data_IF_985377334975
#
_entry.id   IF_985377334975
#
_cell.length_a   1.000
_cell.length_b   1.000
_cell.length_c   1.000
_cell.angle_alpha   90.00
_cell.angle_beta   90.00
_cell.angle_gamma   90.00
#
_symmetry.space_group_name_H-M   'P 1'
#
loop_
_entity.id
_entity.type
_entity.pdbx_description
1 polymer ?
#
# COMPACT_ATOMS: atom_id res chain seq x y z
N UNK A 1 -1.07 -9.07 32.02
CA UNK A 1 -2.37 -7.91 31.16
C UNK A 1 -1.47 -7.32 30.41
N UNK A 2 -0.57 -6.09 31.37
CA UNK A 2 0.14 -5.07 30.32
C UNK A 2 0.73 -5.41 29.49
N UNK A 3 1.68 -6.42 29.57
CA UNK A 3 2.70 -6.96 28.49
C UNK A 3 1.85 -7.00 27.38
N UNK A 4 0.68 -7.84 27.61
CA UNK A 4 0.18 -9.17 26.17
C UNK A 4 -0.46 -8.07 25.87
N UNK A 5 -1.30 -6.47 26.09
CA UNK A 5 -1.67 -5.32 25.77
C UNK A 5 -0.39 -4.49 24.97
N UNK A 6 0.66 -4.31 25.73
CA UNK A 6 1.69 -3.81 24.99
C UNK A 6 2.33 -4.70 23.61
N UNK A 7 2.34 -5.79 23.40
CA UNK A 7 2.09 -6.67 22.55
C UNK A 7 1.78 -6.32 20.95
N UNK A 8 0.46 -6.43 21.77
CA UNK A 8 -0.73 -6.58 20.41
C UNK A 8 -1.03 -5.25 19.95
N UNK A 9 -0.41 -4.00 20.48
CA UNK A 9 -0.57 -2.55 20.28
C UNK A 9 0.90 -2.19 19.51
N UNK A 10 1.96 -2.64 19.72
CA UNK A 10 2.91 -2.60 18.75
C UNK A 10 2.71 -3.26 17.42
N UNK A 11 2.19 -4.62 17.78
CA UNK A 11 2.18 -5.39 16.79
C UNK A 11 0.77 -4.68 15.33
N UNK A 12 0.13 -4.35 15.95
CA UNK A 12 -1.46 -3.20 15.08
C UNK A 12 -0.34 -2.28 14.62
N UNK A 13 0.66 -1.43 15.24
CA UNK A 13 1.11 -0.20 14.72
C UNK A 13 2.12 -0.84 13.86
N UNK A 14 2.97 -1.88 13.93
CA UNK A 14 3.94 -2.42 12.91
C UNK A 14 2.97 -2.82 11.18
N UNK A 15 1.86 -3.19 11.58
CA UNK A 15 0.46 -3.52 10.61
C UNK A 15 0.42 -1.95 9.79
N UNK A 16 0.31 -1.22 10.50
CA UNK A 16 -0.15 0.22 10.00
C UNK A 16 0.99 1.00 9.39
N UNK A 17 2.19 0.68 9.81
CA UNK A 17 3.38 1.60 9.12
C UNK A 17 3.80 1.02 7.93
N UNK A 18 3.71 -0.49 7.61
CA UNK A 18 3.78 -0.87 6.14
C UNK A 18 3.02 -0.47 5.01
N UNK A 19 1.77 -0.22 5.60
CA UNK A 19 0.92 0.04 4.59
C UNK A 19 1.36 1.69 3.87
N UNK A 20 2.28 2.22 4.50
CA UNK A 20 2.91 3.74 3.37
C UNK A 20 3.53 3.29 2.23
N UNK A 21 3.28 3.76 1.08
CA UNK A 21 4.14 3.25 0.04
C UNK A 21 3.76 4.85 -0.92
N UNK A 22 5.04 5.12 -1.13
CA UNK A 22 5.40 6.69 -1.97
C UNK A 22 5.11 5.60 -3.42
N UNK A 23 4.84 6.87 -4.14
CA UNK A 23 4.90 6.50 -5.65
C UNK A 23 5.36 7.58 -6.55
N UNK A 24 5.95 7.76 -7.37
CA UNK A 24 6.69 8.47 -8.09
C UNK A 24 5.95 8.92 -9.38
N UNK A 25 5.53 10.27 -9.74
CA UNK A 25 4.94 10.89 -10.41
C UNK A 25 4.73 10.27 -11.96
N UNK A 26 6.06 9.50 -12.39
CA UNK A 26 5.89 8.35 -13.45
C UNK A 26 5.09 7.59 -13.72
N UNK A 27 4.79 7.11 -12.10
CA UNK A 27 4.33 5.41 -11.81
C UNK A 27 2.55 5.50 -11.32
N UNK A 28 1.83 5.09 -12.18
CA UNK A 28 0.57 5.17 -11.37
C UNK A 28 0.22 3.58 -10.62
N UNK A 29 -0.22 3.46 -9.26
CA UNK A 29 -0.80 2.78 -8.64
C UNK A 29 -1.60 2.40 -8.69
N UNK A 30 -2.20 0.69 -9.21
CA UNK A 30 -3.28 0.12 -9.30
C UNK A 30 -3.47 -0.43 -8.19
N UNK A 31 -4.98 -0.47 -7.44
CA UNK A 31 -4.52 -1.08 -5.90
C UNK A 31 -5.99 -2.03 -6.11
N UNK A 32 -5.54 -3.28 -6.31
CA UNK A 32 -6.40 -4.56 -5.74
C UNK A 32 -6.73 -4.86 -4.57
N UNK A 33 -8.34 -4.73 -4.14
CA UNK A 33 -8.32 -5.50 -2.76
C UNK A 33 -9.26 -6.20 -2.57
N UNK A 34 -8.38 -7.72 -2.18
CA UNK A 34 -9.14 -9.04 -2.12
C UNK A 34 -9.74 -9.29 -3.54
N UNK A 35 -8.28 -8.82 -4.49
CA UNK A 35 -8.39 -9.51 -6.15
C UNK A 35 -9.40 -8.89 -6.60
N UNK A 36 -10.08 -7.99 -6.00
CA UNK A 36 -10.96 -6.65 -6.58
C UNK A 36 -10.20 -5.62 -7.15
N UNK A 37 -10.44 -5.25 -8.37
CA UNK A 37 -10.34 -3.51 -9.00
C UNK A 37 -10.54 -2.48 -7.90
N UNK A 38 -10.02 -2.44 -6.97
CA UNK A 38 -10.36 -0.35 -6.51
C UNK A 38 -10.41 0.77 -7.16
N UNK A 39 -9.54 1.22 -7.79
CA UNK A 39 -9.14 2.21 -8.54
C UNK A 39 -7.83 2.22 -8.81
N UNK A 40 -6.98 3.23 -9.58
CA UNK A 40 -5.51 3.75 -9.48
C UNK A 40 -5.91 4.87 -8.44
N UNK A 41 -4.33 4.58 -7.84
CA UNK A 41 -4.35 5.87 -7.30
C UNK A 41 -2.86 6.53 -7.82
N UNK A 42 -3.16 7.92 -7.82
CA UNK A 42 -1.90 8.85 -9.04
C UNK A 42 -0.93 9.15 -7.23
N UNK A 43 0.08 9.28 -7.70
CA UNK A 43 1.44 9.60 -7.31
C UNK A 43 1.08 10.36 -6.00
N UNK A 44 2.34 10.17 -5.54
CA UNK A 44 2.32 10.40 -4.17
C UNK A 44 2.49 9.55 -2.77
N UNK A 45 2.41 10.27 -2.34
CA UNK A 45 2.40 9.42 -0.68
C UNK A 45 1.39 9.12 -0.21
N UNK A 46 0.76 7.51 -0.77
CA UNK A 46 -0.72 6.75 -0.02
C UNK A 46 -0.74 5.94 0.59
N UNK A 47 -1.74 5.81 1.23
CA UNK A 47 -1.71 5.20 2.47
C UNK A 47 -2.36 3.92 1.52
N UNK A 48 -2.05 2.61 2.29
CA UNK A 48 -3.00 1.08 2.01
C UNK A 48 -2.81 0.36 3.07
N UNK A 49 -3.97 -0.08 2.53
CA UNK A 49 -4.00 -1.20 3.89
C UNK A 49 -3.23 -2.44 3.42
N UNK A 50 -1.98 -2.47 4.50
CA UNK A 50 -1.25 -3.63 4.22
C UNK A 50 -1.93 -5.16 4.81
N UNK A 51 -1.87 -6.07 4.15
CA UNK A 51 -2.89 -7.23 4.59
C UNK A 51 -4.23 -7.50 3.80
N UNK A 52 -4.60 -6.41 2.97
CA UNK A 52 -5.41 -6.16 2.67
C UNK A 52 -5.53 -5.95 0.90
N UNK A 53 -4.73 -4.94 1.05
CA UNK A 53 -4.68 -4.05 -0.79
C UNK A 53 -3.32 -4.45 -0.88
N UNK A 54 -3.01 -4.58 -2.36
CA UNK A 54 -1.87 -5.22 -3.22
C UNK A 54 -2.22 -3.98 -4.04
N UNK A 55 -0.97 -3.11 -4.52
CA UNK A 55 -0.74 -2.37 -5.40
C UNK A 55 0.28 -2.60 -6.43
N UNK A 56 -0.08 -2.45 -7.28
CA UNK A 56 0.87 -3.12 -8.50
C UNK A 56 1.10 -1.21 -9.21
N UNK A 57 2.62 -1.16 -9.43
CA UNK A 57 3.13 0.07 -10.07
C UNK A 57 2.97 0.11 -11.41
N UNK A 58 2.33 0.81 -12.29
CA UNK A 58 2.31 0.89 -13.49
C UNK A 58 3.28 1.96 -14.17
N UNK A 59 4.49 1.83 -14.56
CA UNK A 59 4.80 2.99 -15.37
C UNK A 59 4.44 3.53 -16.76
N UNK A 60 3.99 4.88 -16.80
CA UNK A 60 3.68 5.42 -17.79
C UNK A 60 4.13 5.80 -19.30
N UNK A 61 5.82 5.17 -19.11
CA UNK A 61 6.48 5.49 -20.39
C UNK A 61 6.21 4.00 -21.12
N UNK A 62 6.54 4.77 -22.07
CA UNK A 62 6.14 3.92 -23.58
C UNK A 62 7.42 3.08 -23.86
N UNK A 63 7.54 2.00 -23.61
CA UNK A 63 8.77 1.09 -23.78
C UNK A 63 8.51 1.30 -25.74
N UNK A 64 9.32 1.53 -26.42
CA UNK A 64 9.79 1.47 -28.20
C UNK A 64 10.62 -0.22 -28.17
N UNK A 65 9.91 -1.02 -28.62
CA UNK A 65 11.14 -2.17 -29.01
C UNK A 65 11.35 -2.09 -30.35
#
# INVERSE_FOLDING_TARGET
>A
MVIVVAAVAAFAALLAFMGIRVLPEYERGVVFRFGRYVGVKAAGLRFIIPGVDRMVRIGLREIVM
#
